data_IF_277488712342
#
_entry.id   IF_277488712342
#
_cell.length_a   1.000
_cell.length_b   1.000
_cell.length_c   1.000
_cell.angle_alpha   90.00
_cell.angle_beta   90.00
_cell.angle_gamma   90.00
#
_symmetry.space_group_name_H-M   'P 1'
#
loop_
_entity.id
_entity.type
_entity.pdbx_description
1 polymer ?
#
# COMPACT_ATOMS: atom_id res chain seq x y z
N UNK A 1 -3.12 -0.93 -10.47
CA UNK A 1 -3.64 -0.59 -12.28
C UNK A 1 -4.19 -2.09 -12.31
N UNK A 2 -2.86 -2.87 -12.74
CA UNK A 2 -2.88 -4.00 -13.89
C UNK A 2 -3.61 -5.33 -12.71
N UNK A 3 -3.25 -5.39 -11.30
CA UNK A 3 -4.24 -6.33 -10.79
C UNK A 3 -5.54 -6.42 -10.93
N UNK A 4 -5.79 -5.41 -10.60
CA UNK A 4 -7.88 -4.93 -10.79
C UNK A 4 -8.08 -4.78 -12.38
N UNK A 5 -6.90 -4.58 -13.16
CA UNK A 5 -7.60 -4.66 -14.32
C UNK A 5 -7.59 -5.99 -14.63
N UNK A 6 -7.28 -6.87 -14.14
CA UNK A 6 -6.99 -8.19 -14.69
C UNK A 6 -8.22 -8.92 -13.75
N UNK A 7 -8.43 -8.91 -12.64
CA UNK A 7 -9.25 -9.45 -11.58
C UNK A 7 -11.01 -8.72 -11.32
N UNK A 8 -10.98 -7.23 -12.19
CA UNK A 8 -12.23 -6.96 -11.76
C UNK A 8 -12.60 -6.33 -13.32
N UNK A 9 -11.73 -6.06 -13.99
CA UNK A 9 -11.83 -4.95 -15.47
C UNK A 9 -11.98 -6.07 -16.15
N UNK A 10 -11.67 -7.51 -16.09
CA UNK A 10 -11.51 -8.69 -17.11
C UNK A 10 -10.33 -8.44 -18.21
N UNK A 11 -9.23 -7.65 -17.88
CA UNK A 11 -8.20 -7.56 -18.81
C UNK A 11 -7.66 -8.49 -19.33
N UNK A 12 -7.23 -8.89 -20.62
CA UNK A 12 -6.35 -10.04 -20.95
C UNK A 12 -4.86 -10.03 -20.54
N UNK A 13 -4.14 -10.83 -20.26
CA UNK A 13 -2.70 -11.25 -20.34
C UNK A 13 -2.19 -9.86 -21.02
N UNK A 14 -2.46 -9.65 -22.60
CA UNK A 14 -1.79 -9.01 -23.10
C UNK A 14 -1.91 -7.56 -23.04
N UNK A 15 -2.79 -7.52 -22.24
CA UNK A 15 -3.67 -6.23 -21.87
C UNK A 15 -2.81 -5.38 -20.79
N UNK A 16 -2.61 -6.27 -19.48
CA UNK A 16 -1.94 -6.36 -18.96
C UNK A 16 -0.40 -5.60 -19.03
N UNK A 17 -0.21 -6.77 -19.95
CA UNK A 17 1.57 -6.63 -19.88
C UNK A 17 2.13 -5.22 -20.83
N UNK A 18 1.50 -4.79 -21.31
CA UNK A 18 1.35 -3.66 -22.52
C UNK A 18 1.43 -2.57 -21.46
N UNK A 19 0.11 -2.70 -20.49
CA UNK A 19 -0.75 -1.57 -19.83
C UNK A 19 1.22 -1.03 -18.65
N UNK A 20 1.70 -2.85 -17.96
CA UNK A 20 3.24 -2.50 -17.40
C UNK A 20 4.13 -2.26 -18.28
N UNK A 21 4.35 -2.58 -19.54
CA UNK A 21 5.36 -2.38 -20.43
C UNK A 21 5.18 -0.27 -20.59
N UNK A 22 4.43 -0.12 -21.17
CA UNK A 22 3.93 1.30 -21.15
C UNK A 22 4.52 2.48 -19.75
N UNK A 23 4.01 2.03 -19.21
CA UNK A 23 3.80 2.85 -17.65
C UNK A 23 4.95 2.35 -16.93
N UNK A 24 5.26 1.32 -16.69
CA UNK A 24 6.74 1.05 -15.87
C UNK A 24 7.98 1.38 -16.83
N UNK A 25 7.85 0.86 -18.10
CA UNK A 25 9.00 0.90 -18.28
C UNK A 25 10.36 -0.54 -18.69
N UNK A 26 9.26 -1.74 -17.74
CA UNK A 26 10.13 -2.45 -17.88
C UNK A 26 9.86 -3.55 -18.97
N UNK A 27 10.96 -4.36 -19.13
CA UNK A 27 10.89 -5.39 -20.50
C UNK A 27 10.12 -6.32 -20.35
N UNK A 28 9.02 -6.43 -21.63
CA UNK A 28 8.26 -7.33 -21.62
C UNK A 28 8.38 -8.81 -20.98
N UNK A 29 9.40 -9.17 -21.39
CA UNK A 29 9.86 -10.80 -19.87
C UNK A 29 9.38 -10.33 -18.97
N UNK A 30 9.86 -9.85 -18.10
CA UNK A 30 9.87 -9.11 -16.83
C UNK A 30 8.42 -8.54 -16.33
N UNK A 31 7.40 -7.77 -17.62
CA UNK A 31 6.31 -7.49 -17.35
C UNK A 31 5.52 -9.05 -16.99
N UNK A 32 5.66 -9.60 -18.10
CA UNK A 32 4.80 -10.66 -18.68
C UNK A 32 5.31 -11.73 -16.94
N UNK A 33 6.18 -11.87 -16.61
CA UNK A 33 6.44 -12.66 -14.98
C UNK A 33 5.40 -11.86 -14.24
N UNK A 34 5.61 -10.86 -13.71
CA UNK A 34 4.67 -10.09 -12.48
C UNK A 34 3.35 -10.51 -13.02
N UNK A 35 2.79 -10.66 -14.18
CA UNK A 35 1.32 -10.42 -14.89
C UNK A 35 1.14 -11.82 -14.31
N UNK A 36 1.86 -12.82 -14.18
CA UNK A 36 1.20 -14.29 -14.32
C UNK A 36 1.49 -14.44 -12.65
N UNK A 37 2.23 -13.68 -12.12
CA UNK A 37 2.30 -13.97 -10.59
C UNK A 37 1.27 -13.34 -10.24
N UNK A 38 0.84 -12.40 -10.57
CA UNK A 38 -0.82 -11.63 -10.32
C UNK A 38 -1.82 -12.31 -10.21
N UNK A 39 -2.03 -12.97 -12.30
CA UNK A 39 -3.07 -13.95 -12.18
C UNK A 39 -3.03 -14.96 -11.03
N UNK A 40 -2.03 -16.04 -10.16
CA UNK A 40 -2.56 -16.88 -9.01
C UNK A 40 -2.36 -16.18 -7.61
N UNK A 41 -2.36 -15.09 -7.52
CA UNK A 41 -1.93 -13.96 -6.54
C UNK A 41 -2.89 -13.24 -6.05
N UNK A 42 -4.59 -13.13 -6.29
CA UNK A 42 -4.97 -12.14 -6.93
C UNK A 42 -5.07 -11.01 -5.45
N UNK A 43 -4.94 -9.77 -5.98
CA UNK A 43 -5.04 -8.65 -4.79
C UNK A 43 -3.30 -8.48 -4.04
N UNK A 44 -2.73 -9.31 -3.77
CA UNK A 44 -1.53 -9.24 -3.28
C UNK A 44 -0.58 -7.84 -4.04
N UNK A 45 -0.48 -7.31 -5.26
CA UNK A 45 0.07 -6.69 -5.52
C UNK A 45 -0.71 -5.49 -5.29
N UNK A 46 -2.19 -5.59 -4.91
CA UNK A 46 -2.30 -4.26 -4.41
C UNK A 46 -1.92 -3.81 -2.98
N UNK A 47 -1.60 -4.69 -2.17
CA UNK A 47 -1.29 -4.56 -0.95
C UNK A 47 0.09 -3.84 -0.53
N UNK A 48 0.65 -2.88 -1.48
CA UNK A 48 1.99 -2.21 -1.30
C UNK A 48 1.49 -1.08 -1.05
N UNK A 49 0.63 -0.82 -2.32
CA UNK A 49 0.19 1.06 -2.24
C UNK A 49 -0.83 1.03 -1.54
N UNK A 50 -1.62 -0.07 -1.06
CA UNK A 50 -3.01 0.26 -0.17
C UNK A 50 -2.27 0.78 1.10
N UNK A 51 -1.16 -0.71 1.66
CA UNK A 51 -0.18 -0.09 2.95
C UNK A 51 -0.12 1.10 2.97
N UNK A 52 0.98 1.53 2.09
CA UNK A 52 1.51 2.81 2.43
C UNK A 52 0.65 3.72 2.10
N UNK A 53 -0.68 3.82 1.45
CA UNK A 53 -1.66 4.86 1.56
C UNK A 53 -2.02 4.93 2.83
N UNK A 54 -2.48 3.35 3.44
CA UNK A 54 -2.74 3.66 4.87
C UNK A 54 -1.94 4.27 5.76
N UNK A 55 -0.51 4.02 5.76
CA UNK A 55 0.79 4.80 6.64
C UNK A 55 0.60 6.10 6.55
N UNK A 56 0.40 6.43 5.25
CA UNK A 56 0.65 7.83 4.86
C UNK A 56 -0.95 8.65 5.76
N UNK A 57 -2.15 7.98 5.68
CA UNK A 57 -3.16 8.51 6.26
C UNK A 57 -3.12 8.64 7.59
N UNK A 58 -2.55 7.63 8.44
CA UNK A 58 -2.47 7.48 9.79
C UNK A 58 -1.43 8.59 10.55
N UNK A 59 -0.27 8.76 9.56
CA UNK A 59 0.54 9.88 9.56
C UNK A 59 -0.13 11.15 10.11
N UNK A 60 -0.42 11.11 8.78
CA UNK A 60 -1.33 12.74 8.35
C UNK A 60 -2.15 12.76 9.59
N UNK A 61 -3.34 11.79 10.14
CA UNK A 61 -4.41 11.98 11.04
C UNK A 61 -3.40 12.29 12.43
N UNK A 62 -1.96 11.59 12.99
CA UNK A 62 -1.42 11.61 13.79
C UNK A 62 -0.94 12.90 14.03
N UNK A 63 -0.31 13.64 12.98
CA UNK A 63 -0.24 15.09 12.91
C UNK A 63 -0.80 16.23 13.40
N UNK A 64 -2.07 15.99 12.81
CA UNK A 64 -3.23 16.41 13.11
C UNK A 64 -3.68 16.69 14.47
N UNK A 65 -4.06 15.97 15.25
CA UNK A 65 -4.28 15.38 16.58
C UNK A 65 -3.05 16.26 17.43
N UNK A 66 -1.62 15.52 17.21
CA UNK A 66 -0.60 15.95 17.60
C UNK A 66 -0.39 17.56 17.95
N UNK A 67 -0.96 18.29 16.63
CA UNK A 67 -0.07 19.49 16.51
C UNK A 67 1.13 20.00 16.32
N UNK A 68 1.44 20.92 17.25
CA UNK A 68 2.99 21.35 17.66
C UNK A 68 3.37 20.48 18.00
N UNK A 69 2.48 19.45 18.92
CA UNK A 69 3.06 18.34 19.91
C UNK A 69 3.80 16.91 18.61
N UNK A 70 3.78 17.15 17.71
CA UNK A 70 3.95 15.73 16.63
C UNK A 70 5.32 15.38 16.51
N UNK A 71 5.95 14.34 16.79
CA UNK A 71 7.35 14.16 16.78
C UNK A 71 7.26 13.09 15.97
N UNK A 72 7.41 13.20 14.83
CA UNK A 72 7.59 12.40 13.47
C UNK A 72 8.58 10.31 14.17
N UNK A 73 10.05 10.93 15.10
CA UNK A 73 10.66 9.79 15.67
C UNK A 73 9.30 8.76 16.69
N UNK A 74 8.42 9.69 17.64
CA UNK A 74 7.69 9.18 18.00
C UNK A 74 6.44 8.40 17.31
N UNK A 75 6.25 8.52 16.39
CA UNK A 75 5.36 8.06 15.54
C UNK A 75 5.97 6.37 14.79
N UNK A 76 6.91 6.61 14.75
CA UNK A 76 7.41 5.72 14.52
C UNK A 76 7.88 4.02 15.27
N UNK A 77 7.50 4.47 16.66
CA UNK A 77 7.84 3.92 17.42
C UNK A 77 6.17 2.54 17.67
N UNK A 78 5.57 2.81 16.31
CA UNK A 78 4.32 2.16 16.37
C UNK A 78 5.18 0.80 15.83
N UNK A 79 5.85 0.83 15.04
CA UNK A 79 6.79 -0.17 14.36
C UNK A 79 7.31 -1.51 15.90
N UNK A 80 7.15 -1.14 17.28
CA UNK A 80 7.52 -1.94 17.74
C UNK A 80 5.99 -2.64 18.55
N UNK A 81 5.01 -2.68 17.88
CA UNK A 81 3.68 -3.16 18.25
C UNK A 81 3.46 -4.73 16.93
N UNK A 82 4.86 -4.24 16.46
CA UNK A 82 4.78 -5.73 15.49
C UNK A 82 3.63 -5.36 13.98
N UNK A 83 4.13 -5.93 12.60
CA UNK A 83 3.12 -6.41 12.02
C UNK A 83 1.66 -7.07 12.34
N UNK A 84 0.56 -6.02 12.05
CA UNK A 84 -0.62 -5.61 12.15
C UNK A 84 -1.40 -5.56 11.06
N UNK A 85 -2.87 -5.76 10.87
CA UNK A 85 -3.99 -4.81 10.05
C UNK A 85 -3.95 -3.66 10.11
N UNK A 86 -4.20 -3.14 8.87
CA UNK A 86 -4.23 -1.48 8.78
C UNK A 86 -4.94 -0.89 9.49
N UNK A 87 -6.18 -1.22 9.94
CA UNK A 87 -7.42 -1.18 10.67
C UNK A 87 -6.58 -1.10 12.04
N UNK A 88 -5.97 -1.79 12.33
CA UNK A 88 -5.24 -1.72 13.48
C UNK A 88 -4.13 -0.60 13.74
N UNK A 89 -3.49 -0.36 13.23
CA UNK A 89 -2.55 0.30 12.59
C UNK A 89 -2.89 2.12 12.82
N UNK A 90 -4.28 2.56 12.11
CA UNK A 90 -5.11 3.37 12.45
C UNK A 90 -5.14 3.83 13.45
N UNK A 91 -5.86 2.80 14.39
CA UNK A 91 -6.37 2.91 15.61
C UNK A 91 -5.30 3.59 16.55
N UNK A 92 -4.21 2.48 16.87
CA UNK A 92 -3.37 2.39 17.37
C UNK A 92 -2.50 3.72 17.28
N UNK A 93 -2.20 4.44 16.02
CA UNK A 93 -1.61 5.77 15.85
C UNK A 93 -2.26 6.65 16.80
N UNK A 94 -3.65 6.62 16.22
CA UNK A 94 -4.88 7.63 16.36
C UNK A 94 -4.68 7.78 18.26
N UNK A 95 -4.56 6.37 18.72
CA UNK A 95 -4.58 6.57 19.87
C UNK A 95 -3.60 7.26 21.08
N UNK A 96 -2.41 6.76 19.94
CA UNK A 96 -0.90 7.22 21.11
C UNK A 96 -0.95 9.02 20.78
N UNK A 97 -1.79 9.51 19.32
CA UNK A 97 -1.10 10.70 19.52
C UNK A 97 -1.73 11.69 20.31
N UNK A 98 -3.15 11.32 20.70
CA UNK A 98 -3.93 11.95 21.84
C UNK A 98 -3.44 12.36 22.82
N UNK A 99 -2.30 10.94 23.17
CA UNK A 99 -1.08 11.25 24.25
C UNK A 99 -0.25 11.48 24.74
N UNK A 100 0.14 12.18 23.21
CA UNK A 100 1.21 13.13 23.60
C UNK A 100 0.65 15.15 23.62
#
# INVERSE_FOLDING_TARGET
VVDTGIHTKRWTHDQATRYMVDTVGFAQGRSQREIERYCVSPGQACSYKIGHAAWLRARDNARRIAGARFDLKHFHDVLESGAMPLSMLERIVEERARTV
#
